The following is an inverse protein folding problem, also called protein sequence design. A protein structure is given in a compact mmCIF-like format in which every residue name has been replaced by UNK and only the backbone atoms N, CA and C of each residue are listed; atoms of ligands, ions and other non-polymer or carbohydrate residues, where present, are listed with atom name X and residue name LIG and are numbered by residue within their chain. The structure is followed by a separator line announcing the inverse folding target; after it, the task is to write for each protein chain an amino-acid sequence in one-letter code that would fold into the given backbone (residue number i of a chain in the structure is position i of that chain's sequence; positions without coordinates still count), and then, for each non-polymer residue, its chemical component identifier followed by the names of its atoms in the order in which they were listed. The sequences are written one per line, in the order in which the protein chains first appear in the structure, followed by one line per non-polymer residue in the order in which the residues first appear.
data_IF_680594773480
#
_entry.id   IF_680594773480
#
_cell.length_a   1.000
_cell.length_b   1.000
_cell.length_c   1.000
_cell.angle_alpha   90.00
_cell.angle_beta   90.00
_cell.angle_gamma   90.00
#
_symmetry.space_group_name_H-M   'P 1'
#
loop_
_entity.id
_entity.type
_entity.pdbx_description
1 polymer ?
#
# COMPACT_ATOMS: atom_id res chain seq x y z
N UNK A 1 15.67 13.53 -25.88
CA UNK A 1 16.15 12.13 -25.63
C UNK A 1 16.77 12.02 -24.46
N UNK A 2 16.13 11.25 -23.85
CA UNK A 2 16.74 10.96 -22.56
C UNK A 2 18.20 9.88 -22.67
N UNK A 3 19.35 10.11 -22.84
CA UNK A 3 20.30 9.19 -22.74
C UNK A 3 20.97 8.40 -21.64
N UNK A 4 20.57 7.49 -21.07
CA UNK A 4 20.92 6.88 -19.62
C UNK A 4 22.31 5.86 -19.90
N UNK A 5 23.37 5.70 -21.15
CA UNK A 5 24.29 5.04 -21.55
C UNK A 5 23.60 3.82 -21.75
N UNK A 6 22.94 3.29 -21.34
CA UNK A 6 22.26 1.52 -21.30
C UNK A 6 21.28 1.46 -22.18
N UNK A 7 21.05 2.53 -22.49
CA UNK A 7 19.25 2.15 -23.38
C UNK A 7 18.98 3.91 -23.74
N UNK A 8 18.33 4.05 -25.04
CA UNK A 8 17.46 5.20 -25.82
C UNK A 8 16.34 5.01 -25.92
N UNK A 9 15.67 5.42 -26.10
CA UNK A 9 14.44 5.61 -26.67
C UNK A 9 13.76 7.17 -27.90
N UNK A 10 13.81 6.76 -29.00
CA UNK A 10 13.17 8.13 -29.86
C UNK A 10 12.09 8.93 -29.36
N UNK A 11 10.95 8.32 -29.10
CA UNK A 11 9.37 8.51 -28.56
C UNK A 11 9.24 7.75 -27.30
N UNK A 12 7.73 8.77 -27.10
CA UNK A 12 7.46 7.81 -26.27
C UNK A 12 6.62 6.95 -26.67
N UNK A 13 5.88 6.68 -28.00
CA UNK A 13 5.22 6.34 -28.78
C UNK A 13 6.05 4.75 -28.75
N UNK A 14 6.85 5.21 -29.04
CA UNK A 14 8.15 3.98 -29.41
C UNK A 14 8.31 3.20 -27.93
N UNK A 15 8.39 3.97 -26.46
CA UNK A 15 8.64 2.82 -25.19
C UNK A 15 6.80 2.28 -25.09
N UNK A 16 6.17 3.26 -25.61
CA UNK A 16 4.37 2.45 -25.07
C UNK A 16 4.30 0.92 -26.31
N UNK A 17 5.30 1.08 -27.54
CA UNK A 17 4.72 0.15 -28.38
C UNK A 17 5.55 -1.09 -28.12
N UNK A 18 6.91 -0.79 -27.77
CA UNK A 18 7.64 -1.86 -26.89
C UNK A 18 7.69 -2.37 -25.70
N UNK A 19 6.67 -1.97 -24.84
CA UNK A 19 6.26 -1.91 -23.84
C UNK A 19 5.09 -2.93 -23.97
N UNK A 20 4.06 -2.36 -24.72
CA UNK A 20 3.10 -3.82 -25.40
C UNK A 20 3.76 -4.36 -25.74
N UNK A 21 4.45 -4.54 -26.21
CA UNK A 21 5.20 -6.04 -27.01
C UNK A 21 5.99 -6.55 -26.11
N UNK A 22 7.26 -6.25 -24.89
CA UNK A 22 7.83 -7.36 -24.49
C UNK A 22 7.66 -6.82 -22.16
N UNK A 23 6.50 -6.07 -21.86
CA UNK A 23 6.72 -5.74 -20.71
C UNK A 23 4.90 -6.32 -20.40
N UNK A 24 4.02 -5.39 -20.35
CA UNK A 24 2.34 -5.52 -20.29
C UNK A 24 1.45 -5.22 -21.43
N UNK A 25 1.19 -5.79 -22.41
CA UNK A 25 0.04 -5.39 -23.21
C UNK A 25 -1.22 -4.61 -22.52
N UNK A 26 -1.54 -5.20 -21.76
CA UNK A 26 -3.06 -4.78 -21.05
C UNK A 26 -2.93 -3.89 -20.05
N UNK A 27 -1.74 -3.77 -19.49
CA UNK A 27 -1.65 -2.66 -18.62
C UNK A 27 -1.12 -1.14 -19.71
N UNK A 28 -0.59 -1.48 -20.24
CA UNK A 28 -0.20 -0.17 -21.27
C UNK A 28 -1.66 0.29 -22.03
N UNK A 29 -2.55 -0.29 -22.71
CA UNK A 29 -3.73 -0.58 -23.49
C UNK A 29 -4.94 0.17 -22.02
N UNK A 30 -5.12 -0.03 -21.37
CA UNK A 30 -5.94 0.67 -20.28
C UNK A 30 -5.50 2.08 -20.03
N UNK A 31 -4.22 2.04 -19.49
CA UNK A 31 -3.94 3.59 -19.25
C UNK A 31 -3.97 4.55 -20.73
N UNK A 32 -3.26 3.83 -21.94
CA UNK A 32 -3.24 4.69 -23.00
C UNK A 32 -5.21 5.08 -23.28
N UNK A 33 -5.91 4.04 -23.13
CA UNK A 33 -7.43 4.11 -23.52
C UNK A 33 -8.16 4.85 -22.55
N UNK A 34 -7.75 4.90 -21.22
CA UNK A 34 -8.05 5.88 -20.30
C UNK A 34 -7.92 7.39 -20.42
N UNK A 35 -6.57 7.57 -21.37
CA UNK A 35 -6.30 8.61 -21.97
C UNK A 35 -5.34 9.08 -21.28
N UNK A 36 -4.65 8.43 -20.19
CA UNK A 36 -3.52 8.53 -19.64
C UNK A 36 -2.22 8.09 -20.03
N UNK A 37 -1.55 8.30 -20.97
CA UNK A 37 -0.55 7.31 -21.43
C UNK A 37 1.04 7.89 -21.26
N UNK A 38 0.67 7.46 -19.78
CA UNK A 38 2.38 8.19 -18.97
C UNK A 38 3.52 7.28 -19.30
N UNK A 39 4.21 7.84 -19.70
CA UNK A 39 5.67 7.28 -19.57
C UNK A 39 6.89 8.13 -18.43
N UNK A 40 7.30 7.47 -17.52
CA UNK A 40 7.63 8.56 -16.31
C UNK A 40 9.37 8.29 -16.75
N UNK A 41 9.93 9.62 -17.23
CA UNK A 41 11.52 10.01 -17.76
C UNK A 41 12.10 10.06 -16.14
N UNK A 42 11.91 10.99 -15.37
CA UNK A 42 11.84 11.27 -14.08
C UNK A 42 11.00 11.99 -12.80
N UNK A 43 11.77 11.88 -12.14
CA UNK A 43 11.06 12.08 -10.34
C UNK A 43 12.03 13.15 -9.54
N UNK A 44 11.63 13.67 -8.73
CA UNK A 44 11.95 14.46 -7.80
C UNK A 44 10.61 14.94 -6.90
N UNK A 45 11.03 14.80 -5.70
CA UNK A 45 10.01 15.42 -4.44
C UNK A 45 8.78 14.31 -4.94
N UNK A 46 7.61 15.13 -4.82
CA UNK A 46 6.40 15.01 -5.10
C UNK A 46 5.54 15.17 -6.56
N UNK A 47 7.10 14.82 -7.22
CA UNK A 47 6.63 15.00 -8.74
C UNK A 47 7.07 13.97 -9.83
N UNK A 48 6.62 13.60 -10.56
CA UNK A 48 6.31 12.58 -11.68
C UNK A 48 7.20 13.71 -12.94
N UNK A 49 7.94 13.67 -13.76
CA UNK A 49 7.92 13.97 -15.06
C UNK A 49 7.85 13.31 -16.22
N UNK A 50 6.88 13.13 -16.95
CA UNK A 50 6.56 12.60 -18.51
C UNK A 50 7.82 12.53 -19.48
N UNK A 51 7.90 11.82 -20.40
CA UNK A 51 9.01 11.82 -21.35
C UNK A 51 9.30 12.95 -22.02
N UNK A 52 7.50 13.41 -22.63
CA UNK A 52 6.98 14.71 -22.96
C UNK A 52 7.32 16.35 -22.59
N UNK A 53 7.66 16.00 -20.95
CA UNK A 53 8.12 17.02 -20.24
C UNK A 53 6.74 17.14 -19.46
N UNK A 54 6.01 16.96 -19.18
CA UNK A 54 4.84 17.30 -18.57
C UNK A 54 5.18 16.94 -17.06
N UNK A 55 4.58 17.69 -16.13
CA UNK A 55 5.12 17.52 -14.92
C UNK A 55 3.60 17.01 -13.96
N UNK A 56 3.77 15.97 -13.30
CA UNK A 56 2.37 16.05 -12.60
C UNK A 56 3.03 15.98 -11.02
N UNK A 57 2.23 15.81 -10.43
CA UNK A 57 2.11 16.08 -8.68
C UNK A 57 1.42 14.32 -8.53
N UNK A 58 2.26 13.38 -7.84
CA UNK A 58 2.02 12.30 -7.98
C UNK A 58 0.82 11.85 -6.48
N UNK A 59 -0.02 11.77 -6.33
CA UNK A 59 -0.77 11.27 -5.38
C UNK A 59 -0.91 9.71 -5.13
N UNK A 60 -0.53 9.19 -6.03
CA UNK A 60 -0.43 7.73 -6.09
C UNK A 60 0.84 7.60 -5.14
N UNK A 61 1.97 8.04 -5.02
CA UNK A 61 3.27 7.75 -4.20
C UNK A 61 3.43 5.89 -4.67
N UNK A 62 3.17 5.48 -5.76
CA UNK A 62 3.13 3.88 -5.64
C UNK A 62 2.83 3.00 -4.65
N UNK A 63 1.45 3.36 -4.25
CA UNK A 63 0.81 3.40 -3.19
C UNK A 63 1.14 3.42 -1.63
N UNK A 64 1.92 4.18 -1.34
CA UNK A 64 2.51 5.19 -0.47
C UNK A 64 4.10 4.72 -0.39
N UNK A 65 4.77 4.25 -1.15
CA UNK A 65 5.90 4.21 -1.03
C UNK A 65 6.90 5.04 -1.25
N UNK A 66 6.47 5.88 -1.83
CA UNK A 66 7.24 7.66 -1.70
C UNK A 66 6.80 8.40 -1.13
N UNK A 67 6.28 7.75 0.28
CA UNK A 67 5.43 8.57 1.36
C UNK A 67 6.82 10.02 1.83
N UNK A 68 8.17 9.87 1.37
CA UNK A 68 9.24 10.69 2.06
C UNK A 68 9.60 11.53 0.91
N UNK A 69 8.80 11.44 -0.42
CA UNK A 69 8.72 11.97 -1.45
C UNK A 69 9.79 11.14 -2.67
N UNK A 70 10.06 11.37 -3.42
CA UNK A 70 11.09 10.60 -4.97
C UNK A 70 12.63 11.08 -4.39
N UNK A 71 13.04 10.05 -4.35
CA UNK A 71 14.77 10.50 -4.39
C UNK A 71 15.05 11.21 -3.00
N UNK A 72 14.39 11.07 -1.49
CA UNK A 72 14.45 11.95 -0.84
C UNK A 72 15.86 11.93 -0.77
N UNK A 73 16.76 12.86 -1.17
CA UNK A 73 17.93 13.26 -0.59
C UNK A 73 19.07 13.01 0.74
N UNK A 74 18.35 12.39 1.69
CA UNK A 74 18.84 11.82 2.24
C UNK A 74 18.60 10.35 2.32
N UNK A 75 17.84 10.00 1.89
CA UNK A 75 17.93 8.45 1.50
C UNK A 75 18.77 8.14 0.66
N UNK A 76 18.96 8.88 -0.56
CA UNK A 76 19.73 8.54 -1.62
C UNK A 76 21.30 8.92 -1.13
N UNK A 77 21.42 10.05 -0.29
CA UNK A 77 22.97 9.65 0.66
C UNK A 77 23.16 8.93 1.28
N UNK A 78 22.70 7.94 1.93
CA UNK A 78 22.62 6.78 2.88
C UNK A 78 22.82 5.71 2.19
N UNK A 79 22.24 5.45 0.83
CA UNK A 79 22.44 4.41 -0.15
C UNK A 79 24.05 4.73 -0.73
N UNK A 80 24.04 6.37 -1.55
CA UNK A 80 25.03 6.35 -1.79
C UNK A 80 26.24 5.99 -0.83
N UNK A 81 26.21 6.58 0.33
CA UNK A 81 27.61 6.04 1.51
C UNK A 81 27.57 4.44 1.66
N UNK A 82 26.57 3.44 1.37
CA UNK A 82 26.75 2.26 1.62
C UNK A 82 27.14 1.57 0.72
N UNK A 83 26.46 2.11 -0.47
CA UNK A 83 27.81 1.17 -1.85
C UNK A 83 28.76 1.15 -2.14
N UNK A 84 29.49 2.08 -1.11
CA UNK A 84 30.94 2.36 -1.19
C UNK A 84 31.80 1.23 -0.37
N UNK A 85 30.94 0.43 0.01
CA UNK A 85 31.54 -0.37 1.10
C UNK A 85 30.32 -1.84 0.99
N UNK A 86 29.08 -1.90 0.66
CA UNK A 86 28.47 -2.54 0.89
C UNK A 86 28.04 -2.49 -0.72
N UNK A 87 27.01 -4.07 -0.70
CA UNK A 87 26.20 -4.84 -1.73
C UNK A 87 25.03 -5.74 -1.13
N UNK A 88 24.08 -6.51 -1.84
CA UNK A 88 23.35 -7.14 -1.07
C UNK A 88 23.96 -8.16 0.05
N UNK A 89 24.98 -8.01 0.52
CA UNK A 89 25.31 -9.03 1.43
C UNK A 89 25.26 -10.39 1.44
N UNK A 90 25.23 -11.48 2.34
CA UNK A 90 25.28 -12.87 2.52
C UNK A 90 24.11 -13.04 3.46
N UNK A 91 23.10 -14.03 3.33
CA UNK A 91 22.29 -14.11 3.79
C UNK A 91 22.34 -15.34 4.85
N UNK A 92 23.14 -15.95 4.60
CA UNK A 92 23.72 -17.02 5.72
C UNK A 92 24.23 -16.39 7.13
N UNK A 93 24.73 -15.21 6.82
CA UNK A 93 25.53 -14.68 8.33
C UNK A 93 25.04 -13.17 8.63
N UNK A 94 24.87 -13.13 9.89
CA UNK A 94 24.68 -11.67 10.48
C UNK A 94 25.24 -10.92 9.76
N UNK A 95 24.90 -9.79 9.30
CA UNK A 95 25.47 -8.31 9.14
C UNK A 95 24.95 -7.30 9.85
N UNK A 96 26.00 -6.07 9.80
CA UNK A 96 25.95 -4.74 10.77
C UNK A 96 24.36 -4.17 10.14
N UNK A 97 24.25 -4.33 8.65
CA UNK A 97 23.01 -3.39 8.38
C UNK A 97 21.93 -3.78 8.33
N UNK A 98 21.81 -5.30 8.46
CA UNK A 98 20.81 -5.78 9.00
C UNK A 98 20.20 -6.13 10.60
N UNK A 99 21.22 -6.24 11.26
CA UNK A 99 21.28 -6.07 12.49
C UNK A 99 20.63 -5.03 13.11
N UNK A 100 21.46 -3.69 12.68
CA UNK A 100 20.86 -2.33 13.42
C UNK A 100 19.42 -2.54 12.34
N UNK A 101 18.93 -2.96 11.44
CA UNK A 101 17.72 -2.57 10.58
C UNK A 101 16.94 -3.09 11.64
N UNK A 102 16.73 -4.83 12.04
CA UNK A 102 15.99 -5.46 12.88
C UNK A 102 15.60 -4.77 14.03
N UNK A 103 16.69 -4.09 15.15
CA UNK A 103 16.60 -3.68 16.20
C UNK A 103 16.16 -2.26 15.73
N UNK A 104 15.98 -1.62 14.97
CA UNK A 104 15.24 -0.73 15.20
C UNK A 104 14.00 -0.36 14.79
N UNK A 105 13.60 -1.55 13.76
CA UNK A 105 12.27 -2.33 13.76
C UNK A 105 11.53 -2.42 14.79
N UNK A 106 11.96 -3.50 15.82
CA UNK A 106 11.64 -3.70 17.14
C UNK A 106 11.68 -2.78 17.95
N UNK A 107 12.50 -2.00 18.05
CA UNK A 107 12.69 -0.65 19.19
C UNK A 107 11.17 0.09 18.57
N UNK A 108 10.71 0.39 17.76
CA UNK A 108 9.62 1.08 16.75
C UNK A 108 8.69 0.50 16.98
N UNK A 109 8.39 -0.90 16.85
CA UNK A 109 7.20 -1.68 16.80
C UNK A 109 6.21 -1.59 18.31
N UNK A 110 5.12 -2.02 18.20
CA UNK A 110 3.88 -2.20 19.22
C UNK A 110 5.04 -3.32 20.46
N UNK A 111 4.66 -3.26 21.28
CA UNK A 111 4.98 -4.15 22.19
C UNK A 111 4.57 -5.81 22.07
N UNK A 112 5.87 -6.63 22.36
CA UNK A 112 5.84 -7.90 22.48
C UNK A 112 6.20 -8.05 20.70
N UNK A 113 6.62 -7.70 20.19
CA UNK A 113 7.23 -8.52 19.12
C UNK A 113 8.95 -8.12 19.02
N UNK A 114 9.34 -8.86 19.05
CA UNK A 114 10.66 -9.28 19.18
C UNK A 114 12.03 -9.55 18.51
N UNK A 115 10.76 -9.99 17.01
CA UNK A 115 12.04 -10.59 15.84
C UNK A 115 11.81 -9.99 14.71
N UNK A 116 12.81 -9.50 13.83
CA UNK A 116 12.14 -9.55 12.38
C UNK A 116 12.92 -10.10 11.34
N UNK A 117 11.98 -10.61 10.41
CA UNK A 117 12.32 -11.68 9.48
C UNK A 117 12.13 -10.52 7.50
N UNK A 118 13.18 -10.87 7.28
CA UNK A 118 12.88 -9.65 5.88
C UNK A 118 12.94 -10.67 4.85
N UNK A 119 12.16 -9.55 3.72
CA UNK A 119 11.66 -9.57 2.52
C UNK A 119 12.07 -8.61 1.58
N UNK A 120 11.99 -9.33 0.34
CA UNK A 120 12.50 -8.47 -0.87
C UNK A 120 11.34 -7.82 -1.28
N UNK A 121 9.96 -8.04 -0.54
CA UNK A 121 8.56 -7.32 -0.86
C UNK A 121 7.35 -8.03 -0.38
N UNK A 122 6.49 -7.11 -0.02
CA UNK A 122 5.33 -6.82 0.48
C UNK A 122 4.78 -8.72 0.85
N UNK A 123 4.66 -8.84 -0.46
CA UNK A 123 3.85 -10.13 -0.96
C UNK A 123 4.51 -11.45 0.11
N UNK A 124 5.94 -11.34 -0.41
CA UNK A 124 7.10 -12.34 0.47
C UNK A 124 6.94 -12.09 1.94
N UNK A 125 7.07 -10.89 2.70
CA UNK A 125 6.85 -10.81 3.79
C UNK A 125 5.20 -11.35 4.54
N UNK A 126 4.18 -11.09 3.60
CA UNK A 126 3.20 -11.82 4.05
C UNK A 126 3.36 -13.26 4.19
N UNK A 127 3.93 -13.75 2.76
CA UNK A 127 4.18 -15.01 3.14
C UNK A 127 4.57 -15.48 3.93
N UNK A 128 5.81 -15.01 4.81
CA UNK A 128 6.55 -15.41 6.09
C UNK A 128 5.47 -15.47 7.24
N UNK A 129 4.97 -14.27 7.42
CA UNK A 129 3.44 -13.77 8.35
C UNK A 129 2.74 -15.20 8.52
N UNK A 130 1.96 -15.60 7.17
CA UNK A 130 0.93 -16.78 7.37
C UNK A 130 2.08 -18.18 7.46
N UNK A 131 3.16 -18.11 6.82
CA UNK A 131 3.74 -19.62 7.39
C UNK A 131 4.06 -19.47 8.39
N UNK A 132 4.82 -18.40 9.29
CA UNK A 132 4.86 -18.59 11.01
C UNK A 132 3.77 -18.34 11.55
N UNK A 133 2.46 -17.82 11.17
CA UNK A 133 0.99 -18.17 12.07
C UNK A 133 1.03 -19.80 11.85
N UNK A 134 1.09 -20.48 10.83
CA UNK A 134 0.94 -21.84 10.66
C UNK A 134 1.86 -22.68 11.46
N UNK A 135 2.87 -22.47 11.88
CA UNK A 135 3.96 -22.89 12.51
C UNK A 135 3.76 -23.01 14.12
N UNK A 136 3.63 -21.68 14.18
CA UNK A 136 3.11 -21.86 15.90
C UNK A 136 1.59 -22.09 15.97
N UNK A 137 1.10 -22.14 15.32
CA UNK A 137 -0.39 -22.66 16.23
C UNK A 137 -0.98 -24.07 15.29
N UNK A 138 0.24 -24.55 14.29
CA UNK A 138 0.16 -26.22 14.13
C UNK A 138 -1.41 -26.13 13.20
N UNK A 139 -1.77 -24.83 12.91
CA UNK A 139 -3.11 -25.04 11.67
C UNK A 139 -2.89 -24.32 10.52
N UNK A 140 -3.82 -24.33 9.31
CA UNK A 140 -4.07 -24.32 8.55
C UNK A 140 -4.88 -22.88 7.75
N UNK A 141 -5.55 -22.50 8.49
CA UNK A 141 -6.79 -21.48 8.11
C UNK A 141 -6.46 -20.59 7.90
N UNK A 142 -6.32 -19.45 7.28
CA UNK A 142 -6.54 -18.09 7.44
C UNK A 142 -7.59 -17.22 6.99
N UNK A 143 -7.82 -16.55 8.17
CA UNK A 143 -9.06 -15.48 7.68
C UNK A 143 -9.06 -14.34 7.38
N UNK A 144 -9.38 -13.94 6.39
CA UNK A 144 -9.02 -12.72 5.80
C UNK A 144 -10.35 -11.66 5.55
N UNK A 145 -10.19 -10.58 4.98
CA UNK A 145 -11.38 -9.84 4.43
C UNK A 145 -11.84 -9.89 3.05
N UNK A 146 -13.38 -10.12 3.13
CA UNK A 146 -12.98 -9.68 1.84
C UNK A 146 -12.72 -7.98 0.56
N UNK A 147 -12.69 -8.62 -0.11
CA UNK A 147 -11.97 -7.82 -1.02
C UNK A 147 -10.12 -6.96 0.17
N UNK A 148 -9.80 -7.89 -0.01
CA UNK A 148 -8.14 -8.11 0.89
C UNK A 148 -7.40 -7.35 -0.18
N UNK A 149 -6.34 -7.14 -0.08
CA UNK A 149 -5.13 -7.05 -0.73
C UNK A 149 -3.78 -7.12 0.54
N UNK A 150 -3.08 -8.44 0.15
CA UNK A 150 -1.98 -8.66 0.96
C UNK A 150 -0.95 -9.49 -0.39
N UNK A 151 -1.06 -9.00 -1.49
CA UNK A 151 -0.07 -8.98 -2.57
C UNK A 151 -0.49 -10.24 -3.46
N UNK A 152 0.92 -10.98 -4.34
CA UNK A 152 0.55 -11.22 -5.26
C UNK A 152 1.19 -12.52 -5.61
N UNK A 153 2.14 -13.34 -4.60
CA UNK A 153 3.27 -13.92 -4.61
C UNK A 153 2.21 -15.39 -3.62
N UNK A 154 2.44 -16.84 -3.60
CA UNK A 154 2.09 -17.96 -2.91
C UNK A 154 1.13 -17.47 -2.32
N UNK A 155 1.15 -17.63 -0.93
CA UNK A 155 0.12 -17.54 0.34
C UNK A 155 -0.34 -16.29 0.02
N UNK A 156 0.06 -15.14 -0.23
CA UNK A 156 -0.45 -13.79 -0.16
C UNK A 156 -1.41 -13.66 -1.20
N UNK A 157 -1.53 -14.12 -2.17
CA UNK A 157 -2.28 -14.10 -3.14
C UNK A 157 -3.99 -14.86 -2.87
N UNK A 158 -3.67 -16.14 -2.24
CA UNK A 158 -4.70 -16.76 -1.74
C UNK A 158 -5.23 -16.18 -0.58
N UNK A 159 -4.51 -15.55 0.09
CA UNK A 159 -5.27 -14.50 1.13
C UNK A 159 -5.66 -13.22 0.89
N UNK A 160 -5.96 -12.83 -0.34
CA UNK A 160 -6.52 -11.36 -0.97
C UNK A 160 -7.62 -12.00 -1.54
N UNK A 161 -8.24 -10.86 -2.02
CA UNK A 161 -9.77 -10.91 -3.30
C UNK A 161 -9.56 -12.43 -3.80
N UNK A 162 -10.36 -12.98 -4.14
CA UNK A 162 -10.53 -13.87 -5.26
C UNK A 162 -9.99 -13.71 -6.60
N UNK A 163 -10.46 -12.47 -6.92
CA UNK A 163 -10.27 -11.80 -8.02
C UNK A 163 -8.95 -12.33 -8.97
N UNK A 164 -7.99 -11.91 -7.48
CA UNK A 164 -6.46 -12.20 -7.90
C UNK A 164 -6.16 -13.47 -7.80
N UNK A 165 -6.62 -14.34 -7.14
CA UNK A 165 -5.97 -15.53 -6.95
C UNK A 165 -6.73 -17.20 -7.80
N UNK A 166 -7.96 -16.54 -8.24
CA UNK A 166 -8.47 -17.06 -9.16
C UNK A 166 -7.75 -17.30 -10.58
N UNK A 167 -7.85 -16.22 -11.02
CA UNK A 167 -6.49 -15.83 -12.60
C UNK A 167 -5.58 -16.83 -12.73
N UNK A 168 -4.63 -17.16 -11.42
CA UNK A 168 -3.87 -18.10 -11.78
C UNK A 168 -3.79 -19.49 -10.99
N UNK A 169 -5.68 -19.71 -10.49
CA UNK A 169 -6.06 -21.01 -10.47
C UNK A 169 -5.49 -21.06 -8.57
N UNK A 170 -4.89 -20.32 -7.97
CA UNK A 170 -4.44 -19.80 -6.59
C UNK A 170 -5.30 -19.82 -5.41
N UNK A 171 -6.68 -20.02 -5.95
CA UNK A 171 -8.10 -19.64 -4.92
C UNK A 171 -7.88 -21.19 -4.05
N UNK A 172 -7.85 -20.79 -2.42
CA UNK A 172 -8.30 -21.77 -1.95
C UNK A 172 -8.85 -21.58 -0.72
N UNK A 173 -10.18 -21.58 -1.02
CA UNK A 173 -11.51 -20.76 -0.13
C UNK A 173 -11.72 -22.06 1.23
N UNK A 174 -11.52 -23.12 1.17
CA UNK A 174 -10.78 -23.70 2.49
C UNK A 174 -9.98 -23.61 3.23
N UNK A 175 -9.22 -23.16 2.91
CA UNK A 175 -7.55 -22.96 4.14
C UNK A 175 -7.78 -20.92 4.04
N UNK A 176 -8.54 -20.39 3.13
CA UNK A 176 -8.24 -18.85 3.20
C UNK A 176 -10.12 -18.35 3.43
N UNK A 177 -10.78 -18.26 4.34
CA UNK A 177 -11.62 -18.18 3.97
C UNK A 177 -12.22 -16.54 4.69
N UNK A 178 -12.94 -16.29 3.83
CA UNK A 178 -12.82 -14.17 3.18
C UNK A 178 -13.97 -13.95 4.32
N UNK A 179 -14.16 -13.05 5.24
CA UNK A 179 -15.35 -12.51 5.76
C UNK A 179 -15.75 -10.60 5.36
N UNK A 180 -16.97 -10.60 5.83
CA UNK A 180 -17.33 -9.36 5.60
C UNK A 180 -16.34 -8.43 6.65
N UNK A 181 -15.72 -6.95 5.84
CA UNK A 181 -15.08 -5.90 6.88
C UNK A 181 -16.37 -5.38 7.72
N UNK A 182 -16.07 -5.19 9.26
CA UNK A 182 -16.61 -4.54 10.27
C UNK A 182 -17.51 -5.60 10.49
N UNK A 183 -17.76 -6.78 9.93
CA UNK A 183 -18.69 -7.70 10.51
C UNK A 183 -18.38 -8.65 11.55
N UNK A 184 -18.09 -8.63 12.82
CA UNK A 184 -17.66 -9.32 14.06
C UNK A 184 -18.69 -10.59 14.11
N UNK A 185 -19.78 -10.77 14.01
CA UNK A 185 -20.76 -11.88 13.91
C UNK A 185 -20.35 -13.33 13.18
N UNK A 186 -19.61 -12.73 11.79
CA UNK A 186 -19.49 -13.54 10.78
C UNK A 186 -17.60 -13.77 11.23
N UNK A 187 -16.92 -12.88 11.63
CA UNK A 187 -15.32 -13.62 12.30
C UNK A 187 -15.64 -13.98 12.95
N UNK A 188 -16.51 -14.16 14.23
CA UNK A 188 -16.36 -14.82 15.05
C UNK A 188 -16.82 -16.37 14.69
N UNK A 189 -17.93 -16.18 13.92
CA UNK A 189 -18.32 -17.69 13.41
C UNK A 189 -16.92 -18.25 12.65
N UNK A 190 -16.20 -17.60 12.03
CA UNK A 190 -15.03 -18.28 11.05
C UNK A 190 -14.10 -18.76 12.29
N UNK A 191 -13.86 -18.01 13.04
CA UNK A 191 -12.41 -18.82 14.41
C UNK A 191 -13.47 -19.94 15.56
N UNK A 192 -14.76 -20.14 15.63
CA UNK A 192 -15.39 -21.23 16.42
C UNK A 192 -14.87 -22.40 16.20
N UNK A 193 -14.06 -22.74 14.90
CA UNK A 193 -13.89 -24.27 14.68
C UNK A 193 -12.56 -24.25 15.08
N UNK A 194 -11.85 -23.45 16.00
CA UNK A 194 -10.52 -23.44 16.74
C UNK A 194 -9.40 -24.29 15.41
N UNK A 195 -10.00 -23.75 14.64
CA UNK A 195 -8.95 -24.52 13.44
C UNK A 195 -8.04 -23.60 12.53
N UNK A 196 -8.17 -22.52 12.61
CA UNK A 196 -7.72 -20.90 12.08
C UNK A 196 -6.63 -20.68 12.89
N UNK A 197 -5.01 -20.52 11.59
CA UNK A 197 -4.10 -20.05 12.28
C UNK A 197 -3.91 -18.78 12.79
N UNK A 198 -4.19 -18.03 11.86
CA UNK A 198 -4.55 -16.68 12.03
C UNK A 198 -5.68 -15.86 11.69
N UNK A 199 -6.07 -14.34 11.64
CA UNK A 199 -6.84 -13.78 11.03
C UNK A 199 -5.83 -12.44 10.54
N UNK A 200 -5.64 -11.96 9.35
CA UNK A 200 -4.92 -11.37 8.49
C UNK A 200 -5.55 -9.85 8.18
N UNK A 201 -5.39 -8.88 8.77
CA UNK A 201 -6.32 -7.25 8.14
C UNK A 201 -4.98 -6.05 7.55
N UNK A 202 -5.51 -5.65 6.50
CA UNK A 202 -4.81 -4.38 6.62
C UNK A 202 -5.75 -3.48 7.65
N UNK A 203 -4.91 -2.64 8.24
CA UNK A 203 -5.40 -2.19 9.07
C UNK A 203 -6.21 -0.83 8.37
N UNK A 204 -6.50 -0.75 7.29
CA UNK A 204 -7.54 0.14 6.93
C UNK A 204 -7.15 -0.24 5.07
N UNK A 205 -7.94 -1.22 4.91
CA UNK A 205 -8.14 -1.84 3.68
C UNK A 205 -8.17 -0.76 2.13
N UNK A 206 -6.95 -0.97 1.26
CA UNK A 206 -6.85 0.36 0.83
C UNK A 206 -7.17 -0.01 -0.86
N UNK A 207 -6.86 -1.20 -0.98
CA UNK A 207 -7.37 -1.41 -2.42
C UNK A 207 -9.40 -1.67 -2.47
N UNK A 208 -9.93 -1.90 -1.35
CA UNK A 208 -11.26 -1.42 -0.99
C UNK A 208 -11.50 -0.30 -0.82
N UNK A 209 -10.89 0.90 -1.32
CA UNK A 209 -11.38 2.35 -0.98
C UNK A 209 -11.29 2.74 0.56
N UNK A 210 -10.23 2.87 1.45
CA UNK A 210 -10.12 2.66 2.52
C UNK A 210 -11.36 2.81 3.45
N UNK A 211 -11.82 1.79 3.29
CA UNK A 211 -12.98 1.64 4.69
C UNK A 211 -12.31 1.75 6.13
N UNK A 212 -12.82 2.55 7.06
CA UNK A 212 -12.42 2.99 8.05
C UNK A 212 -12.95 1.75 9.07
N UNK A 213 -12.09 1.81 9.58
CA UNK A 213 -13.02 0.51 10.91
C UNK A 213 -13.55 0.99 12.02
N UNK A 214 -14.59 0.39 12.31
CA UNK A 214 -15.63 0.42 13.50
C UNK A 214 -15.53 0.64 14.52
N UNK A 215 -15.28 1.78 15.18
CA UNK A 215 -15.16 2.06 16.81
C UNK A 215 -15.30 0.53 17.48
N UNK A 216 -13.78 0.18 18.14
CA UNK A 216 -13.85 -1.27 18.78
C UNK A 216 -13.66 -2.59 17.97
N UNK A 217 -13.81 -2.53 16.75
CA UNK A 217 -13.55 -3.47 15.47
C UNK A 217 -12.36 -4.37 15.85
N UNK A 218 -11.42 -3.68 15.65
CA UNK A 218 -10.04 -4.41 15.63
C UNK A 218 -9.29 -5.00 16.87
N UNK A 219 -9.72 -4.19 17.74
CA UNK A 219 -9.54 -4.89 19.50
C UNK A 219 -10.53 -5.80 20.03
N UNK A 220 -11.60 -6.15 19.05
CA UNK A 220 -12.45 -7.04 19.36
C UNK A 220 -11.96 -8.14 18.44
N UNK A 221 -11.69 -8.04 16.95
CA UNK A 221 -11.31 -9.20 16.50
C UNK A 221 -9.99 -9.72 17.12
N UNK A 222 -9.06 -9.00 17.59
CA UNK A 222 -7.37 -9.12 18.44
C UNK A 222 -8.18 -10.64 19.87
N UNK A 223 -9.14 -10.15 20.11
CA UNK A 223 -9.62 -10.81 21.64
C UNK A 223 -10.41 -12.06 21.12
N UNK A 224 -11.00 -11.91 19.76
CA UNK A 224 -11.36 -12.83 19.13
C UNK A 224 -10.60 -14.07 18.83
N UNK A 225 -9.36 -13.65 18.05
CA UNK A 225 -7.96 -14.65 17.98
C UNK A 225 -7.59 -15.02 19.20
N UNK A 226 -7.58 -14.14 20.40
CA UNK A 226 -7.10 -14.59 21.67
C UNK A 226 -7.83 -16.07 22.49
N UNK A 227 -9.57 -15.54 22.09
CA UNK A 227 -10.27 -16.64 23.04
C UNK A 227 -10.38 -17.96 22.04
N UNK A 228 -9.95 -17.82 20.93
CA UNK A 228 -9.96 -18.96 20.02
C UNK A 228 -8.92 -19.97 19.38
N UNK A 229 -7.54 -19.09 20.31
CA UNK A 229 -6.14 -19.62 19.92
C UNK A 229 -5.86 -19.20 18.92
N UNK A 230 -6.20 -18.28 17.89
CA UNK A 230 -5.81 -17.91 16.54
C UNK A 230 -4.50 -16.82 16.76
N UNK A 231 -3.41 -16.26 15.73
CA UNK A 231 -2.91 -15.07 15.82
C UNK A 231 -3.35 -14.13 15.03
N UNK A 232 -3.30 -12.89 15.37
CA UNK A 232 -3.38 -11.34 14.70
C UNK A 232 -2.20 -11.10 13.91
N UNK A 233 -2.67 -10.55 12.57
CA UNK A 233 -1.37 -10.70 11.57
C UNK A 233 -1.91 -8.67 11.37
N UNK A 234 -1.23 -7.43 11.89
CA UNK A 234 -1.61 -6.41 10.98
C UNK A 234 -0.23 -6.32 10.00
N UNK A 235 -1.24 -6.04 8.58
CA UNK A 235 -1.17 -5.47 7.60
C UNK A 235 -0.62 -4.22 7.58
N UNK A 236 0.77 -3.59 8.18
CA UNK A 236 1.14 -2.84 7.87
C UNK A 236 1.92 -1.85 6.42
N UNK A 237 1.89 -2.52 5.50
CA UNK A 237 2.81 -2.89 3.99
C UNK A 237 1.72 -0.96 3.64
N UNK A 238 0.89 -0.19 3.83
CA UNK A 238 0.55 0.50 3.64
C UNK A 238 0.07 1.49 4.89
N UNK A 239 -0.33 1.41 5.61
CA UNK A 239 -0.70 2.11 6.73
C UNK A 239 -0.12 2.41 7.93
N UNK A 240 1.41 1.65 7.60
CA UNK A 240 2.32 2.17 8.52
C UNK A 240 3.66 2.84 7.78
N UNK A 241 4.59 3.33 8.67
CA UNK A 241 5.56 4.20 8.61
C UNK A 241 5.06 5.62 8.13
N UNK A 242 4.26 6.18 9.72
CA UNK A 242 4.13 7.69 9.75
C UNK A 242 2.94 8.21 8.96
N UNK A 243 1.52 7.19 8.07
CA UNK A 243 0.80 7.63 6.89
C UNK A 243 -0.21 7.86 7.99
N UNK A 244 -0.49 7.17 8.78
CA UNK A 244 -2.06 7.64 9.59
C UNK A 244 -1.64 8.69 10.86
N UNK A 245 -0.17 9.26 11.37
CA UNK A 245 -0.16 10.26 12.13
C UNK A 245 0.76 9.28 12.97
N UNK A 246 0.80 7.92 13.66
CA UNK A 246 1.47 7.31 14.14
C UNK A 246 2.46 6.27 13.26
N UNK A 247 3.33 5.90 13.98
CA UNK A 247 4.61 4.90 13.30
C UNK A 247 3.68 3.48 12.57
N UNK A 248 2.89 3.08 13.04
CA UNK A 248 2.10 2.15 12.66
C UNK A 248 0.42 2.77 13.10
N UNK A 249 -0.29 2.15 12.30
CA UNK A 249 -1.57 2.38 12.01
C UNK A 249 -2.79 1.82 12.92
N UNK A 250 -2.20 0.08 13.08
CA UNK A 250 -2.72 -0.61 14.13
C UNK A 250 -2.44 -0.20 16.32
N UNK A 251 -1.19 1.01 16.35
CA UNK A 251 -1.02 1.67 17.56
C UNK A 251 -2.38 2.35 18.04
N UNK A 252 -3.24 3.36 17.12
CA UNK A 252 -4.84 4.32 17.43
C UNK A 252 -5.43 2.93 17.85
N UNK A 253 -5.41 1.88 17.90
CA UNK A 253 -6.75 1.10 17.98
C UNK A 253 -6.18 0.25 19.52
N UNK A 254 -4.89 0.25 20.03
CA UNK A 254 -4.26 0.27 20.89
C UNK A 254 -4.20 -1.46 21.58
N UNK A 255 -3.95 -2.23 19.68
CA UNK A 255 -3.79 -3.19 20.02
C UNK A 255 -2.02 -3.58 19.44
N UNK A 256 -1.69 -4.71 20.24
CA UNK A 256 -0.68 -5.63 20.42
C UNK A 256 -0.46 -6.71 19.19
N UNK A 257 -0.84 -6.29 17.59
CA UNK A 257 -0.62 -7.80 16.68
C UNK A 257 0.69 -9.12 17.64
N UNK A 258 0.67 -10.37 16.77
CA UNK A 258 1.49 -11.33 16.93
C UNK A 258 2.59 -11.12 15.68
N UNK A 259 1.78 -10.50 14.62
CA UNK A 259 2.68 -10.26 13.69
C UNK A 259 2.40 -8.86 13.15
N UNK A 260 3.29 -8.19 12.46
CA UNK A 260 3.11 -6.58 12.07
C UNK A 260 4.13 -6.83 10.47
N UNK A 261 3.58 -6.59 9.71
CA UNK A 261 3.76 -6.56 8.20
C UNK A 261 4.53 -5.45 7.36
N UNK A 262 5.39 -4.98 6.95
CA UNK A 262 5.82 -4.05 6.80
C UNK A 262 6.45 -3.86 5.55
N UNK A 263 6.44 -2.60 4.93
CA UNK A 263 6.97 -2.52 3.36
C UNK A 263 6.49 -1.07 2.74
N UNK A 264 7.15 -1.04 1.44
CA UNK A 264 6.50 0.27 0.59
C UNK A 264 7.26 1.07 1.12
N UNK A 265 7.06 1.57 2.01
CA UNK A 265 7.48 3.40 2.29
C UNK A 265 8.71 2.95 3.32
N UNK A 266 9.08 1.91 4.03
CA UNK A 266 10.18 1.77 4.60
C UNK A 266 11.53 2.08 4.19
N UNK A 267 11.68 1.84 2.75
CA UNK A 267 12.79 2.49 2.08
C UNK A 267 12.91 3.86 1.20
N UNK A 268 11.49 4.35 0.91
CA UNK A 268 10.98 5.44 1.23
C UNK A 268 11.44 5.66 -0.60
N UNK A 269 11.24 4.27 -1.32
CA UNK A 269 11.06 3.76 -2.43
C UNK A 269 12.61 3.68 -3.22
N UNK A 270 13.45 3.92 -2.45
CA UNK A 270 14.97 3.92 -3.19
C UNK A 270 15.55 2.03 -3.50
N UNK A 271 14.90 0.95 -2.39
CA UNK A 271 15.47 -0.32 -2.60
C UNK A 271 14.32 -0.95 -2.39
N UNK A 272 14.03 -2.38 -2.79
CA UNK A 272 13.36 -3.17 -2.80
C UNK A 272 13.61 -4.08 -1.26
N UNK A 273 12.46 -3.67 0.19
CA UNK A 273 12.71 -4.21 1.39
C UNK A 273 11.21 -4.26 1.82
N UNK A 274 11.18 -5.23 2.64
CA UNK A 274 9.91 -5.50 3.50
C UNK A 274 10.37 -6.50 4.63
N UNK A 275 9.78 -6.29 5.79
CA UNK A 275 10.14 -7.12 6.93
C UNK A 275 8.50 -7.74 7.19
N UNK A 276 8.53 -9.12 8.34
CA UNK A 276 7.64 -9.18 9.22
C UNK A 276 8.43 -9.29 10.34
N UNK A 277 7.47 -8.37 11.24
CA UNK A 277 8.04 -8.48 12.86
C UNK A 277 7.07 -9.70 13.35
N UNK A 278 7.86 -10.14 14.41
CA UNK A 278 6.99 -11.76 15.11
C UNK A 278 7.55 -11.41 16.59
N UNK A 279 6.18 -11.76 17.19
CA UNK A 279 6.04 -11.86 18.68
C UNK A 279 7.30 -12.99 19.01
N UNK A 280 7.27 -12.82 20.72
CA UNK A 280 8.15 -14.46 21.15
C UNK A 280 7.23 -15.74 20.86
N UNK A 281 6.32 -15.55 21.35
CA UNK A 281 5.41 -16.69 21.11
C UNK A 281 5.21 -17.39 20.20
N UNK A 282 5.33 -16.57 18.53
CA UNK A 282 5.07 -17.31 17.39
C UNK A 282 6.60 -17.61 16.59
N UNK A 283 7.89 -17.02 17.01
CA UNK A 283 9.31 -17.28 17.09
C UNK A 283 9.56 -18.22 16.92
N UNK A 284 9.35 -19.67 17.30
CA UNK A 284 9.96 -20.48 17.42
C UNK A 284 10.38 -21.07 16.14
N UNK A 285 10.10 -21.36 15.76
CA UNK A 285 10.66 -21.99 13.88
C UNK A 285 12.18 -21.38 13.87
N UNK A 286 12.44 -19.86 14.23
CA UNK A 286 13.47 -19.48 13.83
C UNK A 286 14.91 -19.84 14.99
N UNK A 287 14.52 -20.90 15.76
CA UNK A 287 15.33 -21.75 16.34
C UNK A 287 15.22 -22.97 15.94
N UNK A 288 14.04 -23.70 16.20
CA UNK A 288 14.20 -24.63 15.30
C UNK A 288 14.57 -25.42 13.79
N UNK A 289 14.33 -23.89 13.06
CA UNK A 289 14.94 -24.13 11.73
C UNK A 289 15.28 -23.00 10.92
N UNK A 290 16.09 -21.95 11.63
CA UNK A 290 16.37 -21.21 10.71
C UNK A 290 16.48 -20.64 9.22
N UNK A 291 16.98 -21.75 8.77
CA UNK A 291 16.95 -21.94 7.29
C UNK A 291 15.65 -22.31 6.68
N UNK A 292 14.19 -22.73 7.54
CA UNK A 292 13.01 -22.69 6.85
C UNK A 292 12.17 -21.69 5.97
N UNK A 293 13.23 -20.08 6.31
CA UNK A 293 12.86 -19.64 5.26
C UNK A 293 14.14 -18.59 4.77
N UNK A 294 14.18 -19.18 3.52
CA UNK A 294 16.04 -18.20 2.73
C UNK A 294 15.12 -16.73 1.58
N UNK A 295 15.50 -16.07 1.85
CA UNK A 295 15.40 -15.05 0.77
C UNK A 295 16.84 -14.30 0.49
N UNK A 296 17.50 -14.22 -0.96
CA UNK A 296 18.49 -13.56 -1.51
C UNK A 296 18.62 -12.59 -0.71
N UNK A 297 17.29 -11.67 -1.28
CA UNK A 297 17.71 -9.91 -1.09
C UNK A 297 16.68 -9.74 -0.23
N UNK A 298 16.12 -10.18 0.45
CA UNK A 298 15.60 -9.90 1.92
C UNK A 298 16.65 -9.44 2.62
N UNK A 299 16.53 -8.66 3.49
CA UNK A 299 17.45 -8.18 3.90
C UNK A 299 18.91 -7.43 3.50
N UNK A 300 18.93 -7.09 2.13
CA UNK A 300 20.17 -6.60 1.25
C UNK A 300 20.68 -5.63 2.46
N UNK A 301 21.73 -5.61 2.63
CA UNK A 301 22.77 -4.35 3.24
C UNK A 301 22.41 -3.23 2.66
N UNK A 302 22.34 -3.19 1.38
CA UNK A 302 22.50 -1.49 0.54
C UNK A 302 20.74 -0.78 0.94
N UNK A 303 19.71 -2.33 1.06
CA UNK A 303 18.43 -1.72 1.37
C UNK A 303 17.98 -1.34 2.76
N UNK A 304 18.75 -2.23 3.60
CA UNK A 304 18.69 -1.74 5.36
C UNK A 304 19.23 -0.39 5.53
N UNK A 305 20.70 0.30 4.97
CA UNK A 305 20.78 1.86 4.87
C UNK A 305 19.53 2.51 4.40
N UNK A 306 18.65 1.54 3.32
CA UNK A 306 17.62 2.89 2.82
C UNK A 306 16.69 3.00 4.04
N UNK A 307 16.66 1.71 4.60
CA UNK A 307 15.19 1.70 5.47
C UNK A 307 15.42 2.13 7.09
N UNK A 308 16.61 1.67 7.59
CA UNK A 308 17.38 2.79 8.97
C UNK A 308 17.32 4.62 8.53
N UNK A 309 17.25 5.29 7.22
CA UNK A 309 17.30 6.71 7.02
C UNK A 309 15.97 7.08 6.94
N UNK A 310 14.67 6.07 6.00
CA UNK A 310 13.34 6.44 5.95
C UNK A 310 12.79 5.98 7.27
N UNK A 311 13.15 5.34 8.09
CA UNK A 311 12.35 4.85 9.61
C UNK A 311 13.20 6.19 10.38
N UNK A 312 14.49 6.83 10.16
CA UNK A 312 14.78 7.71 11.17
C UNK A 312 13.86 9.10 10.54
N UNK A 313 13.52 9.36 9.49
CA UNK A 313 12.92 10.67 9.25
C UNK A 313 11.40 10.55 9.68
N UNK A 314 11.00 9.06 9.27
CA UNK A 314 9.51 8.98 9.57
C UNK A 314 9.49 9.05 11.28
N UNK A 315 10.57 8.80 11.74
CA UNK A 315 10.55 8.90 13.81
C UNK A 315 10.88 10.09 14.34
N UNK A 316 10.96 11.36 13.18
CA UNK A 316 11.31 12.56 13.86
C UNK A 316 9.74 13.04 14.38
N UNK A 317 9.98 13.81 15.48
CA UNK A 317 8.47 14.88 15.89
C UNK A 317 7.91 15.77 14.51
N UNK A 318 8.95 16.24 13.70
CA UNK A 318 8.92 17.35 12.88
C UNK A 318 8.04 16.61 11.86
N UNK A 319 8.41 15.78 10.97
CA UNK A 319 7.46 14.52 10.56
C UNK A 319 5.84 14.28 10.83
N UNK A 320 5.85 13.58 12.22
CA UNK A 320 4.58 13.40 12.82
C UNK A 320 3.85 15.09 12.79
N UNK A 321 4.35 15.92 13.21
CA UNK A 321 3.80 17.40 12.62
C UNK A 321 3.40 17.40 11.81
N UNK A 322 4.11 17.40 10.81
CA UNK A 322 3.77 17.92 8.92
C UNK A 322 2.40 16.61 8.85
N UNK A 323 2.56 15.48 9.17
CA UNK A 323 1.64 14.77 9.06
C UNK A 323 0.62 15.24 9.75
N UNK A 324 0.02 15.18 10.63
CA UNK A 324 -1.18 15.81 11.31
C UNK A 324 -1.41 17.31 10.54
N UNK A 325 -0.27 18.22 10.57
CA UNK A 325 -0.91 19.30 9.72
C UNK A 325 -1.26 19.32 8.30
N UNK A 326 -0.86 18.01 7.40
CA UNK A 326 -1.20 18.18 5.98
C UNK A 326 -2.64 17.53 6.39
N UNK A 327 -2.81 16.80 7.16
CA UNK A 327 -4.10 16.20 7.44
C UNK A 327 -5.19 16.85 8.26
N UNK A 328 -4.68 17.71 8.66
CA UNK A 328 -5.89 18.70 8.85
C UNK A 328 -6.48 20.11 7.86
N UNK A 329 -5.14 20.23 6.84
CA UNK A 329 -5.73 21.36 5.96
C UNK A 329 -5.95 20.53 4.84
N UNK A 330 -6.12 19.49 4.40
CA UNK A 330 -6.44 18.32 3.45
C UNK A 330 -7.95 18.21 3.79
N UNK A 331 -7.68 17.71 4.87
CA UNK A 331 -9.81 17.12 5.55
C UNK A 331 -10.44 18.75 5.87
N UNK A 332 -10.06 19.46 6.43
CA UNK A 332 -11.14 20.82 5.95
C UNK A 332 -11.13 21.43 4.65
N UNK A 333 -9.68 21.41 3.49
CA UNK A 333 -9.88 21.71 2.46
C UNK A 333 -10.80 21.08 1.61
N UNK A 334 -10.78 19.92 1.70
CA UNK A 334 -11.83 18.45 1.09
C UNK A 334 -13.34 19.07 1.21
N UNK A 335 -13.52 18.98 2.91
CA UNK A 335 -14.85 19.40 3.22
C UNK A 335 -15.63 20.46 2.40
N UNK A 336 -15.07 21.14 2.42
CA UNK A 336 -15.79 22.68 1.71
C UNK A 336 -15.69 22.25 0.08
N UNK A 337 -15.54 21.89 -0.45
CA UNK A 337 -15.16 21.00 -1.65
C UNK A 337 -16.53 20.19 -1.48
N UNK A 338 -16.52 19.15 -0.80
CA UNK A 338 -17.97 18.13 -0.59
C UNK A 338 -18.73 19.20 -0.60
N UNK A 339 -18.85 19.81 0.76
CA UNK A 339 -20.24 20.85 0.55
C UNK A 339 -20.63 21.75 -0.56
N UNK A 340 -19.94 22.14 -1.45
CA UNK A 340 -20.16 22.58 -2.97
C UNK A 340 -20.62 21.62 -3.94
N UNK A 341 -20.73 20.37 -3.98
CA UNK A 341 -20.90 18.83 -4.54
C UNK A 341 -21.58 17.66 -3.49
N UNK A 342 -22.87 18.37 -3.10
CA UNK A 342 -23.11 16.96 -1.99
C UNK A 342 -23.90 15.97 -2.80
N UNK A 343 -24.35 16.06 -4.16
CA UNK A 343 -25.04 15.32 -4.54
C UNK A 343 -24.13 14.55 -6.06
N UNK A 344 -22.41 14.65 -5.45
CA UNK A 344 -22.30 14.11 -6.02
C UNK A 344 -20.39 13.40 -6.01
N UNK A 345 -20.02 14.06 -4.83
CA UNK A 345 -18.65 14.09 -3.80
C UNK A 345 -19.14 13.52 -2.11
N UNK A 346 -20.07 12.49 -2.08
CA UNK A 346 -20.65 11.87 -1.15
C UNK A 346 -19.85 11.31 0.34
N UNK A 347 -18.47 11.17 0.25
CA UNK A 347 -17.78 11.11 1.90
C UNK A 347 -16.22 11.60 1.44
N UNK A 348 -15.82 11.58 2.56
CA UNK A 348 -14.50 11.48 2.88
C UNK A 348 -13.98 10.39 3.76
N UNK A 349 -13.13 9.50 3.39
CA UNK A 349 -12.53 8.19 4.27
C UNK A 349 -11.45 8.81 5.34
N UNK A 350 -11.12 9.60 6.25
CA UNK A 350 -9.56 9.77 6.48
C UNK A 350 -9.46 9.19 7.61
N UNK A 351 -8.07 8.92 7.69
CA UNK A 351 -7.08 8.93 9.09
C UNK A 351 -5.45 9.17 8.18
N UNK A 352 -5.27 10.22 9.31
CA UNK A 352 -4.02 10.59 8.87
C UNK A 352 -3.95 11.59 7.53
N UNK A 353 -3.09 10.85 6.76
CA UNK A 353 -3.13 11.02 5.20
C UNK A 353 -3.12 10.07 4.19
N UNK A 354 -3.63 8.86 4.62
CA UNK A 354 -4.54 7.75 4.51
C UNK A 354 -6.21 8.22 3.67
N UNK A 355 -6.28 8.62 2.69
CA UNK A 355 -7.61 9.63 2.32
C UNK A 355 -8.06 8.87 0.93
N UNK A 356 -10.08 8.23 1.11
CA UNK A 356 -10.37 8.05 0.24
C UNK A 356 -11.73 8.82 -0.37
N UNK A 357 -11.69 9.59 -1.18
CA UNK A 357 -12.78 10.63 -1.58
C UNK A 357 -14.13 9.56 -2.33
N UNK A 358 -15.53 10.01 -2.16
CA UNK A 358 -16.02 8.99 -2.64
C UNK A 358 -17.11 9.64 -3.33
N UNK A 359 -18.03 9.00 -4.44
CA UNK A 359 -18.35 9.86 -5.55
C UNK A 359 -19.46 8.63 -5.26
N UNK A 360 -20.67 9.78 -5.84
CA UNK A 360 -22.40 8.93 -6.02
C UNK A 360 -22.50 8.42 -7.39
N UNK A 361 -21.48 7.62 -8.40
CA UNK A 361 -21.34 6.70 -9.40
C UNK A 361 -20.25 5.85 -9.36
N UNK A 362 -20.60 4.36 -9.81
CA UNK A 362 -19.91 3.08 -9.78
C UNK A 362 -18.63 3.26 -10.35
N UNK A 363 -18.44 4.38 -11.15
CA UNK A 363 -16.75 4.67 -11.39
C UNK A 363 -16.42 6.58 -11.40
N UNK A 364 -16.82 6.92 -9.91
CA UNK A 364 -16.92 8.45 -9.78
C UNK A 364 -15.51 8.91 -9.93
N UNK A 365 -14.74 7.60 -9.37
CA UNK A 365 -13.41 7.80 -8.78
C UNK A 365 -12.23 8.12 -10.05
N UNK A 366 -12.42 7.12 -11.44
CA UNK A 366 -12.00 7.45 -12.86
C UNK A 366 -12.29 8.67 -13.54
N UNK A 367 -13.48 8.89 -13.25
CA UNK A 367 -14.05 10.58 -13.88
C UNK A 367 -12.68 11.65 -13.32
N UNK A 368 -13.07 11.60 -11.93
CA UNK A 368 -12.25 12.62 -11.53
C UNK A 368 -10.65 12.27 -11.40
N UNK A 369 -10.00 11.08 -11.51
CA UNK A 369 -8.93 10.64 -12.02
C UNK A 369 -8.52 11.26 -13.48
N UNK A 370 -9.06 11.27 -14.38
CA UNK A 370 -9.36 11.81 -15.11
C UNK A 370 -8.96 13.18 -15.89
N UNK A 371 -9.73 14.02 -14.58
CA UNK A 371 -9.62 15.32 -14.96
C UNK A 371 -8.68 15.73 -13.93
N UNK A 372 -8.79 15.26 -12.96
CA UNK A 372 -7.09 15.34 -12.15
C UNK A 372 -5.55 15.04 -13.16
N UNK A 373 -6.02 14.20 -13.83
CA UNK A 373 -4.94 14.01 -14.82
C UNK A 373 -4.29 15.36 -15.68
N UNK A 374 -5.22 15.91 -16.16
CA UNK A 374 -5.20 17.10 -17.24
C UNK A 374 -5.17 18.25 -16.68
N UNK A 375 -5.11 18.49 -15.21
CA UNK A 375 -5.08 19.19 -14.48
C UNK A 375 -3.35 18.93 -13.70
N UNK A 376 -2.80 17.93 -14.02
CA UNK A 376 -1.74 17.83 -13.47
C UNK A 376 -1.52 17.31 -12.51
N UNK A 377 -2.37 16.03 -11.75
CA UNK A 377 -2.54 15.51 -10.87
C UNK A 377 -2.15 14.20 -11.44
N UNK A 378 -1.39 13.08 -11.09
CA UNK A 378 -1.92 11.78 -10.84
C UNK A 378 -2.16 10.92 -9.42
N UNK A 379 -3.83 10.69 -9.54
CA UNK A 379 -4.21 9.86 -8.54
C UNK A 379 -4.57 8.54 -9.19
N UNK A 380 -5.24 7.38 -8.20
CA UNK A 380 -5.56 6.63 -8.95
C UNK A 380 -7.60 5.91 -8.07
N UNK A 381 -8.03 5.49 -8.39
CA UNK A 381 -9.16 5.05 -8.27
C UNK A 381 -8.74 3.35 -7.56
N UNK A 382 -9.93 2.98 -6.40
CA UNK A 382 -9.68 1.90 -5.45
C UNK A 382 -10.12 0.77 -6.64
N UNK A 383 -9.13 -0.05 -7.20
CA UNK A 383 -9.70 -1.54 -7.81
C UNK A 383 -10.93 -2.10 -7.48
N UNK A 384 -10.67 -2.39 -5.92
CA UNK A 384 -11.78 -3.22 -5.93
C UNK A 384 -13.26 -2.14 -5.70
N UNK A 385 -13.28 -0.56 -5.44
CA UNK A 385 -14.32 0.22 -5.56
C UNK A 385 -14.08 1.28 -6.09
N UNK A 386 -14.31 0.95 -7.34
CA UNK A 386 -14.02 2.38 -8.56
C UNK A 386 -15.06 3.57 -7.98
N UNK A 387 -15.95 3.81 -6.90
CA UNK A 387 -16.37 5.00 -6.64
C UNK A 387 -15.88 5.83 -6.08
N UNK A 388 -14.26 5.30 -5.40
CA UNK A 388 -13.49 6.01 -4.45
C UNK A 388 -12.22 5.83 -4.88
N UNK A 389 -12.12 7.29 -5.08
CA UNK A 389 -10.10 8.12 -5.44
C UNK A 389 -9.15 7.65 -4.20
N UNK A 390 -8.35 7.12 -4.32
CA UNK A 390 -7.32 6.74 -3.13
C UNK A 390 -6.43 7.87 -3.54
N UNK A 391 -6.75 8.99 -2.56
CA UNK A 391 -5.85 10.14 -2.22
C UNK A 391 -4.97 10.08 -0.87
N UNK A 392 -3.44 9.88 -1.42
CA UNK A 392 -2.60 9.94 -0.95
C UNK A 392 -1.04 10.82 -0.85
N UNK A 393 -1.62 12.17 -0.06
CA UNK A 393 -0.16 13.23 0.04
C UNK A 393 0.77 12.46 0.83
N UNK A 394 1.74 13.20 0.20
CA UNK A 394 2.79 12.69 0.76
C UNK A 394 2.86 13.35 2.22
N UNK A 395 4.28 12.43 3.28
CA UNK A 395 4.36 13.11 4.77
C UNK A 395 4.93 14.38 4.93
N UNK A 396 5.71 15.19 3.87
CA UNK A 396 6.53 16.55 4.34
C UNK A 396 6.12 17.03 2.94
N UNK A 397 4.62 16.91 2.44
CA UNK A 397 3.97 18.19 1.51
C UNK A 397 4.05 19.80 2.01
N UNK A 398 4.36 20.45 1.49
CA UNK A 398 4.56 21.99 1.80
C UNK A 398 3.28 22.82 1.86
N UNK A 399 2.76 23.50 2.60
CA UNK A 399 1.21 23.91 2.93
C UNK A 399 1.02 24.44 1.52
N UNK A 400 2.00 25.09 0.09
CA UNK A 400 1.79 25.50 -0.32
C UNK A 400 1.22 24.63 -1.58
N UNK A 401 1.96 23.27 -1.45
CA UNK A 401 1.63 21.67 -2.31
C UNK A 401 0.24 21.52 -2.29
N UNK A 402 -0.10 21.22 -1.20
CA UNK A 402 -1.76 21.01 -0.30
C UNK A 402 -2.44 21.98 -1.16
N UNK A 403 -2.31 23.44 -1.22
CA UNK A 403 -2.85 24.45 -1.39
C UNK A 403 -3.49 24.32 -2.58
N UNK A 404 -2.40 24.17 -3.85
CA UNK A 404 -2.16 24.02 -5.18
C UNK A 404 -3.00 22.67 -5.21
N UNK A 405 -3.38 21.74 -4.76
CA UNK A 405 -3.47 20.64 -4.69
C UNK A 405 -4.50 20.38 -4.64
N UNK A 406 -5.54 21.14 -3.29
CA UNK A 406 -6.85 21.65 -3.12
C UNK A 406 -7.84 22.35 -4.25
N UNK A 407 -7.31 23.63 -4.99
CA UNK A 407 -7.87 23.84 -5.85
C UNK A 407 -7.65 22.82 -7.33
N UNK A 408 -6.94 22.09 -7.47
CA UNK A 408 -6.84 21.65 -8.50
C UNK A 408 -8.29 20.14 -8.38
N UNK A 409 -8.56 19.83 -7.42
CA UNK A 409 -9.13 18.61 -7.04
C UNK A 409 -10.58 19.71 -6.87
N UNK A 410 -10.80 20.42 -6.24
CA UNK A 410 -12.26 21.36 -6.88
C UNK A 410 -12.34 21.61 -8.36
N UNK A 411 -12.01 21.89 -9.15
CA UNK A 411 -12.30 21.71 -10.63
C UNK A 411 -12.09 20.78 -10.75
N UNK A 412 -10.80 19.87 -10.32
CA UNK A 412 -11.30 18.29 -11.07
C UNK A 412 -12.70 17.78 -10.83
N UNK A 413 -13.19 17.97 -9.60
CA UNK A 413 -14.37 17.55 -8.84
C UNK A 413 -15.76 17.94 -10.15
N UNK A 414 -15.54 19.22 -10.27
CA UNK A 414 -16.92 20.01 -10.97
C UNK A 414 -16.78 19.12 -12.29
N UNK A 415 -15.58 19.05 -12.69
CA UNK A 415 -15.58 18.89 -13.85
C UNK A 415 -15.94 16.94 -14.27
N UNK A 416 -15.61 16.61 -13.30
CA UNK A 416 -16.24 15.16 -13.07
C UNK A 416 -17.40 15.01 -13.16
N UNK A 417 -18.36 15.46 -12.29
CA UNK A 417 -19.74 15.74 -12.05
C UNK A 417 -19.89 16.22 -13.19
N UNK A 418 -19.86 16.81 -13.84
CA UNK A 418 -20.39 17.20 -15.60
C UNK A 418 -20.26 16.42 -16.89
N UNK A 419 -18.88 15.93 -16.70
CA UNK A 419 -18.92 14.45 -17.58
C UNK A 419 -19.36 13.72 -17.45
N UNK A 420 -19.62 13.05 -15.76
CA UNK A 420 -20.37 11.17 -15.66
C UNK A 420 -22.08 11.98 -15.82
N UNK A 421 -22.65 13.18 -15.88
CA UNK A 421 -23.89 13.36 -16.31
C UNK A 421 -23.98 13.32 -17.63
N UNK A 422 -22.99 13.81 -18.31
CA UNK A 422 -23.06 13.76 -20.19
C UNK A 422 -23.21 12.26 -20.00
N UNK A 423 -22.37 11.77 -19.66
CA UNK A 423 -21.98 9.88 -20.36
C UNK A 423 -23.35 9.22 -19.93
N UNK A 424 -23.94 9.64 -18.59
CA UNK A 424 -25.52 8.92 -18.32
C UNK A 424 -25.99 9.50 -19.61
N UNK A 425 -26.76 10.32 -19.88
CA UNK A 425 -27.18 10.80 -21.15
C UNK A 425 -27.28 10.12 -22.46
N UNK A 426 -25.66 9.78 -22.49
CA UNK A 426 -25.18 9.44 -24.11
C UNK A 426 -25.26 7.53 -23.79
N UNK A 427 -25.29 7.30 -22.84
CA UNK A 427 -25.18 5.75 -22.61
C UNK A 427 -23.70 5.12 -22.83
N UNK A 428 -22.42 6.31 -22.64
CA UNK A 428 -21.32 6.15 -22.63
C UNK A 428 -20.76 5.67 -21.51
N UNK A 429 -19.59 5.20 -21.13
CA UNK A 429 -18.94 4.66 -19.70
C UNK A 429 -17.44 4.93 -20.08
N UNK A 430 -16.90 5.04 -19.20
CA UNK A 430 -15.54 5.01 -18.72
C UNK A 430 -14.79 3.27 -18.62
N UNK A 431 -13.60 3.42 -20.06
CA UNK A 431 -12.98 1.87 -19.62
C UNK A 431 -13.36 1.13 -18.27
N UNK A 432 -14.09 -0.28 -18.20
CA UNK A 432 -14.25 -1.34 -17.57
C UNK A 432 -12.83 -2.09 -17.09
N UNK A 433 -12.32 -1.59 -15.67
CA UNK A 433 -11.34 -2.67 -15.41
C UNK A 433 -11.67 -4.18 -15.83
N UNK A 434 -10.73 -4.68 -16.84
CA UNK A 434 -11.17 -6.07 -17.52
C UNK A 434 -12.03 -7.58 -16.16
N UNK A 435 -13.01 -7.10 -16.51
CA UNK A 435 -13.18 -8.32 -15.73
C UNK A 435 -12.62 -9.68 -15.95
N UNK A 436 -12.36 -10.42 -14.76
CA UNK A 436 -11.54 -11.92 -14.68
C UNK A 436 -12.08 -12.84 -15.70
N UNK A 437 -11.19 -13.07 -16.38
CA UNK A 437 -11.20 -13.75 -17.23
C UNK A 437 -12.12 -15.56 -16.82
N UNK A 438 -13.25 -15.43 -16.74
CA UNK A 438 -14.09 -16.78 -15.67
C UNK A 438 -15.22 -16.58 -15.74
N UNK A 439 -15.88 -15.74 -15.62
CA UNK A 439 -17.20 -14.99 -15.57
C UNK A 439 -18.18 -15.77 -17.35
N UNK A 440 -17.73 -16.56 -17.94
CA UNK A 440 -18.48 -17.05 -18.79
C UNK A 440 -18.66 -18.46 -18.39
#
# INVERSE_FOLDING_TARGET
MTDYGAFSFDSKDEVLDKARRYWNPDKTDFWSDSGIPLVIDRREGYYLYDMSGRRLMDLHLNGGTYSLGHRNPEIVAAITTAMAHFDIGNHHFPSLARTALAQALVEHSPPGLTKAVFASGGGEAIDIALKTARHATQRRKIVSIVKAYHGHTGLAVATGDDRFAKLFLADQPEDFPHVPFNDLPAMEAALRGRDVAAVILETIPATYGFPLPAPGYVEAVKSLCERYGSLYIADEVQTGLGRTGEMWGITKHGVDPDLLVTGKGLSGGMYPIAATLVAEHAAGWLTEDGFGHISTFGGAEVGCFAALKALEITARPETRSMVHYISDLLGRGLAVIASAYPDWFTGIRQNGVVMGLEFDHPQGAKYVMRELWDLGVWAIFSTLDPQVLQFKPGLLMTAKQCEDLLDRTAVAIGRARDAAAHDRGAGRGMPTTPAPAGAR
#
